data_IF_675458435588
#
_entry.id   IF_675458435588
#
_cell.length_a   1.000
_cell.length_b   1.000
_cell.length_c   1.000
_cell.angle_alpha   90.00
_cell.angle_beta   90.00
_cell.angle_gamma   90.00
#
_symmetry.space_group_name_H-M   'P 1'
#
loop_
_entity.id
_entity.type
_entity.pdbx_description
1 polymer ?
#
# COMPACT_ATOMS: atom_id res chain seq x y z
N UNK A 1 24.66 -9.41 -8.64
CA UNK A 1 24.26 -8.74 -8.04
C UNK A 1 24.88 -8.73 -6.99
N UNK A 2 25.58 -8.22 -6.08
CA UNK A 2 25.94 -7.99 -5.22
C UNK A 2 25.50 -6.96 -4.26
N UNK A 3 24.64 -6.56 -2.75
CA UNK A 3 24.42 -5.96 -2.15
C UNK A 3 25.69 -5.41 -1.74
N UNK A 4 25.39 -4.05 -1.89
CA UNK A 4 26.54 -2.80 -1.44
C UNK A 4 26.88 -2.60 0.02
N UNK A 5 25.18 -3.19 0.83
CA UNK A 5 24.87 -2.19 1.95
C UNK A 5 24.69 -0.78 2.11
N UNK A 6 24.16 -0.20 0.71
CA UNK A 6 23.66 1.40 0.73
C UNK A 6 22.93 1.51 2.02
N UNK A 7 22.62 2.46 2.57
CA UNK A 7 21.21 2.55 3.35
C UNK A 7 20.80 4.05 3.41
N UNK A 8 19.59 4.18 3.26
CA UNK A 8 18.94 5.54 2.75
C UNK A 8 17.85 5.77 3.71
N UNK A 9 18.28 6.70 4.40
CA UNK A 9 16.69 7.38 5.13
C UNK A 9 16.00 8.97 4.85
N UNK A 10 15.23 8.81 4.96
CA UNK A 10 14.14 9.55 4.21
C UNK A 10 13.36 10.31 5.90
N UNK A 11 13.62 11.82 5.64
CA UNK A 11 13.29 12.32 7.37
C UNK A 11 11.70 13.00 7.05
N UNK A 12 10.91 13.38 7.59
CA UNK A 12 9.85 14.27 7.55
C UNK A 12 9.11 13.40 6.86
N UNK A 13 8.50 12.16 6.30
CA UNK A 13 7.98 11.66 5.97
C UNK A 13 6.16 11.73 5.98
N UNK A 14 5.56 12.45 5.25
CA UNK A 14 4.26 12.48 5.27
C UNK A 14 3.92 11.76 3.71
N UNK A 15 2.55 10.81 3.85
CA UNK A 15 1.79 10.61 3.10
C UNK A 15 0.68 11.44 2.27
N UNK A 16 0.95 11.80 1.03
CA UNK A 16 0.22 12.46 0.13
C UNK A 16 -0.53 12.13 -0.50
N UNK A 17 -0.40 10.67 -1.36
CA UNK A 17 -1.15 9.96 -2.28
C UNK A 17 -1.58 8.58 -1.17
N UNK A 18 -2.75 8.10 -1.61
CA UNK A 18 -3.05 6.60 -1.28
C UNK A 18 -3.48 6.01 -2.61
N UNK A 19 -3.66 4.60 -2.80
CA UNK A 19 -4.53 4.22 -3.84
C UNK A 19 -4.44 2.42 -3.09
N UNK A 20 -5.64 2.20 -3.44
CA UNK A 20 -6.15 0.66 -3.59
C UNK A 20 -6.67 0.37 -4.87
N UNK A 21 -6.15 -1.07 -5.06
CA UNK A 21 -6.56 -1.23 -6.47
C UNK A 21 -7.14 -2.90 -6.32
N UNK A 22 -8.20 -3.06 -6.54
CA UNK A 22 -9.35 -4.18 -6.05
C UNK A 22 -8.86 -5.30 -7.67
N UNK A 23 -8.34 -6.15 -8.43
CA UNK A 23 -8.71 -6.33 -10.16
C UNK A 23 -9.26 -7.49 -9.84
N UNK A 24 -10.10 -7.48 -10.86
CA UNK A 24 -10.77 -8.88 -11.07
C UNK A 24 -10.57 -9.88 -10.69
N UNK A 25 -9.26 -10.07 -10.52
CA UNK A 25 -8.59 -11.46 -10.32
C UNK A 25 -7.77 -11.03 -10.20
N UNK A 26 -6.80 -11.51 -8.57
CA UNK A 26 -5.31 -11.59 -8.26
C UNK A 26 -5.23 -10.71 -6.86
N UNK A 27 -4.04 -10.11 -6.95
CA UNK A 27 -3.62 -9.70 -5.66
C UNK A 27 -4.24 -8.41 -5.28
N UNK A 28 -4.54 -7.93 -4.07
CA UNK A 28 -5.28 -6.19 -4.14
C UNK A 28 -3.94 -5.34 -3.62
N UNK A 29 -3.38 -4.68 -4.74
CA UNK A 29 -2.22 -3.63 -4.51
C UNK A 29 -2.99 -2.21 -3.43
N UNK A 30 -2.57 -1.86 -2.74
CA UNK A 30 -2.06 -0.92 -2.20
C UNK A 30 -0.74 0.20 -2.31
N UNK A 31 -0.92 1.10 -2.76
CA UNK A 31 -0.05 1.79 -3.40
C UNK A 31 0.06 3.48 -2.39
N UNK A 32 1.33 3.95 -1.76
CA UNK A 32 1.42 4.94 -0.67
C UNK A 32 2.66 6.07 -1.12
N UNK A 33 1.88 6.84 -1.96
CA UNK A 33 3.00 8.59 -2.28
C UNK A 33 3.51 8.91 -0.93
N UNK A 34 4.98 8.90 -0.66
CA UNK A 34 5.37 9.79 0.40
C UNK A 34 6.07 10.71 0.02
N UNK A 35 5.36 11.91 1.04
CA UNK A 35 6.64 13.13 0.09
C UNK A 35 7.45 13.41 2.27
N UNK A 36 9.36 13.79 1.58
CA UNK A 36 9.90 13.62 2.36
C UNK A 36 10.32 14.85 2.64
N UNK A 37 10.82 15.75 3.49
CA UNK A 37 11.37 16.72 3.50
C UNK A 37 13.33 16.51 3.16
N UNK A 38 13.78 15.32 3.29
CA UNK A 38 15.35 15.47 2.74
C UNK A 38 15.89 13.82 3.20
N UNK A 39 16.51 13.18 2.27
CA UNK A 39 17.04 12.32 2.35
C UNK A 39 18.46 12.21 2.81
N UNK A 40 19.37 11.02 3.66
CA UNK A 40 20.28 11.08 4.29
C UNK A 40 20.80 9.46 3.64
N UNK A 41 22.37 9.72 3.70
CA UNK A 41 23.13 8.08 3.50
C UNK A 41 24.06 7.97 4.92
N UNK A 42 23.49 6.60 4.95
CA UNK A 42 23.64 5.64 6.27
C UNK A 42 25.20 4.80 5.71
N UNK A 43 26.25 5.10 6.53
CA UNK A 43 27.48 3.92 5.97
C UNK A 43 27.14 2.55 6.77
N UNK A 44 26.08 2.90 7.55
CA UNK A 44 25.10 1.69 8.48
C UNK A 44 23.99 1.29 8.34
N UNK A 45 23.90 0.09 9.04
CA UNK A 45 22.26 -0.22 8.87
C UNK A 45 21.51 0.55 10.16
N UNK A 46 20.44 1.60 9.66
CA UNK A 46 19.89 2.57 10.90
C UNK A 46 19.69 1.63 12.23
N UNK A 47 19.88 1.84 13.38
CA UNK A 47 19.58 1.11 14.15
C UNK A 47 18.14 0.50 15.07
N UNK A 48 17.74 -0.86 14.49
CA UNK A 48 17.02 -1.41 14.93
C UNK A 48 17.00 -2.84 14.79
N UNK A 49 16.32 -3.47 15.31
CA UNK A 49 15.42 -5.08 14.82
C UNK A 49 14.97 -5.03 13.32
N UNK A 50 15.10 -5.49 12.79
CA UNK A 50 14.40 -5.50 11.50
C UNK A 50 13.45 -6.96 11.45
N UNK A 51 12.29 -6.56 11.83
CA UNK A 51 11.40 -7.54 11.44
C UNK A 51 11.60 -8.11 10.52
N UNK A 52 11.45 -9.61 10.29
CA UNK A 52 11.34 -10.18 8.99
C UNK A 52 10.03 -10.29 8.24
N UNK A 53 9.97 -9.87 7.07
CA UNK A 53 8.82 -9.93 6.11
C UNK A 53 7.63 -10.88 6.85
N UNK A 54 6.41 -10.73 6.82
CA UNK A 54 5.32 -11.40 7.14
C UNK A 54 5.04 -12.52 6.21
N UNK A 55 4.78 -13.98 5.95
CA UNK A 55 4.22 -14.86 5.63
C UNK A 55 2.75 -15.33 5.11
N UNK A 56 1.97 -14.54 5.79
CA UNK A 56 0.37 -14.24 5.67
C UNK A 56 0.09 -14.13 4.93
N UNK A 57 -1.03 -15.25 4.29
CA UNK A 57 -1.73 -15.00 3.03
C UNK A 57 -2.23 -13.53 2.76
N UNK A 58 -1.63 -12.88 1.28
CA UNK A 58 -1.68 -11.60 0.58
C UNK A 58 -3.22 -11.67 0.53
N UNK A 59 -4.08 -10.31 0.51
CA UNK A 59 -4.89 -10.13 0.12
C UNK A 59 -5.37 -10.35 -1.30
N UNK A 60 -6.17 -11.07 -1.79
CA UNK A 60 -6.74 -10.97 -2.80
C UNK A 60 -8.42 -10.61 -3.32
N UNK A 61 -8.78 -10.61 -4.44
CA UNK A 61 -10.45 -10.03 -4.92
C UNK A 61 -10.87 -10.82 -3.76
N UNK A 62 -10.73 -12.45 -3.72
CA UNK A 62 -11.94 -13.53 -3.07
C UNK A 62 -11.71 -12.75 -1.73
N UNK A 63 -11.33 -11.91 -1.11
CA UNK A 63 -11.06 -11.81 0.28
C UNK A 63 -11.84 -10.63 0.46
N UNK A 64 -12.47 -9.68 -0.51
CA UNK A 64 -13.10 -8.94 -0.51
C UNK A 64 -14.77 -9.33 -0.70
N UNK A 65 -15.42 -8.90 0.84
CA UNK A 65 -16.96 -9.20 0.43
C UNK A 65 -17.79 -8.20 -0.18
N UNK A 66 -19.32 -7.53 0.10
CA UNK A 66 -20.23 -6.97 -0.06
C UNK A 66 -19.65 -5.47 -0.09
N UNK A 67 -19.45 -4.26 -1.48
CA UNK A 67 -19.37 -2.98 -1.40
C UNK A 67 -21.20 -2.76 -0.50
N UNK A 68 -20.89 -2.15 0.79
CA UNK A 68 -22.04 -1.11 1.19
C UNK A 68 -22.07 0.02 0.70
N UNK A 69 -23.56 0.61 0.33
CA UNK A 69 -23.34 1.98 -0.21
C UNK A 69 -24.85 2.74 0.97
N UNK A 70 -24.47 3.35 1.61
CA UNK A 70 -25.13 3.94 3.08
C UNK A 70 -26.24 2.47 3.98
N UNK A 71 -24.72 1.28 4.02
CA UNK A 71 -25.23 0.15 4.60
C UNK A 71 -26.11 -0.52 4.15
N UNK A 72 -26.45 -0.55 2.92
CA UNK A 72 -27.24 -1.54 1.70
C UNK A 72 -26.22 -2.17 0.65
N UNK A 73 -25.89 -3.36 0.55
CA UNK A 73 -24.91 -4.41 0.11
C UNK A 73 -25.71 -4.08 -1.44
N UNK A 74 -24.43 -4.18 -2.37
CA UNK A 74 -24.66 -3.95 -3.64
C UNK A 74 -24.73 -5.35 -4.66
N UNK A 75 -24.44 -6.63 -3.30
CA UNK A 75 -24.56 -7.59 -4.28
C UNK A 75 -25.86 -8.14 -4.79
N UNK A 76 -25.88 -8.39 -6.09
CA UNK A 76 -26.82 -8.66 -6.97
C UNK A 76 -27.72 -7.49 -7.77
N UNK A 77 -27.44 -6.68 -7.08
CA UNK A 77 -27.53 -4.50 -7.72
C UNK A 77 -26.57 -4.59 -8.72
N UNK A 78 -25.67 -5.06 -8.37
CA UNK A 78 -24.55 -4.07 -8.99
C UNK A 78 -23.64 -5.14 -9.36
N UNK A 79 -23.17 -4.82 -10.85
CA UNK A 79 -22.04 -6.41 -10.84
C UNK A 79 -20.86 -5.53 -10.84
N UNK A 80 -20.03 -5.35 -9.92
CA UNK A 80 -18.90 -4.64 -9.44
C UNK A 80 -17.18 -5.61 -9.63
N UNK A 81 -16.92 -6.01 -10.40
CA UNK A 81 -15.73 -6.73 -10.82
C UNK A 81 -14.45 -6.39 -10.41
N UNK A 82 -14.54 -4.92 -10.55
CA UNK A 82 -13.06 -4.35 -9.62
C UNK A 82 -13.45 -3.26 -9.45
N UNK A 83 -12.83 -2.57 -8.77
CA UNK A 83 -12.45 -1.36 -7.30
C UNK A 83 -10.73 -0.99 -7.34
N UNK A 84 -10.81 0.52 -8.13
CA UNK A 84 -9.74 1.57 -7.81
C UNK A 84 -10.59 2.68 -6.93
N UNK A 85 -9.77 3.22 -6.12
CA UNK A 85 -9.58 3.71 -5.46
C UNK A 85 -8.39 4.91 -4.74
N UNK A 86 -8.32 6.57 -4.50
CA UNK A 86 -6.82 7.03 -4.97
C UNK A 86 -8.34 8.54 -4.25
N UNK A 87 -6.61 8.35 -2.94
CA UNK A 87 -6.78 9.97 -2.43
C UNK A 87 -5.47 10.49 -2.41
N UNK A 88 -5.95 11.86 -3.10
CA UNK A 88 -5.03 12.66 -3.33
C UNK A 88 -4.83 13.72 -1.86
N UNK A 89 -3.98 14.18 -1.31
CA UNK A 89 -4.10 15.50 -0.20
C UNK A 89 -4.10 16.82 -1.05
N UNK A 90 -3.46 16.76 -2.08
CA UNK A 90 -2.92 17.62 -3.38
C UNK A 90 -1.38 18.51 -2.64
N UNK A 91 -1.26 18.18 -1.68
CA UNK A 91 0.46 18.34 -1.12
C UNK A 91 1.43 18.43 -2.11
#
# INVERSE_FOLDING_TARGET
>A
FEDVNDYHVFRGCHVNTFGIDIPEAGLITMTFGLMALGRTNFSSAPAGTITAADNNPKMSNVSVGDILIDGVSQAGISCLTAFTFNWDNTM
#
